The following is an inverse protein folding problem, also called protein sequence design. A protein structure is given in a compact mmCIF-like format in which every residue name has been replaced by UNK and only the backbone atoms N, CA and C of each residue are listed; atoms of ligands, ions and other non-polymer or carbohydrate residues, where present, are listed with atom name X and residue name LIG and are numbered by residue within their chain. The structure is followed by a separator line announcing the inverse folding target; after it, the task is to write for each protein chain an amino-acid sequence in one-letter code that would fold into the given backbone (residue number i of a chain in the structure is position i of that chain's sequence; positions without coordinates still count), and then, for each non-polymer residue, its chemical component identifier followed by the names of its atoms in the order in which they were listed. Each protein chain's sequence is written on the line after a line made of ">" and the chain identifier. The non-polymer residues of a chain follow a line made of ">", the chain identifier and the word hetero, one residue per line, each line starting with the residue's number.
data_IF_032030396750
#
_entry.id   IF_032030396750
#
_cell.length_a   1.000
_cell.length_b   1.000
_cell.length_c   1.000
_cell.angle_alpha   90.00
_cell.angle_beta   90.00
_cell.angle_gamma   90.00
#
_symmetry.space_group_name_H-M   'P 1'
#
loop_
_entity.id
_entity.type
_entity.pdbx_description
1 polymer ?
#
# COMPACT_ATOMS: atom_id res chain seq x y z
N UNK A 1 11.07 -6.97 -32.62
CA UNK A 1 10.34 -7.26 -32.37
C UNK A 1 10.35 -6.07 -31.08
N UNK A 2 9.30 -4.95 -30.97
CA UNK A 2 9.18 -4.55 -30.38
C UNK A 2 9.22 -4.11 -28.87
N UNK A 3 10.17 -4.14 -28.13
CA UNK A 3 9.86 -4.25 -26.77
C UNK A 3 9.40 -3.11 -26.39
N UNK A 4 8.12 -2.64 -26.26
CA UNK A 4 7.23 -1.63 -25.18
C UNK A 4 7.95 -1.36 -24.16
N UNK A 5 8.72 -0.32 -24.00
CA UNK A 5 8.77 0.04 -22.98
C UNK A 5 8.36 0.58 -21.80
N UNK A 6 7.63 -0.04 -21.45
CA UNK A 6 6.31 -0.36 -20.15
C UNK A 6 7.03 0.35 -19.04
N UNK A 7 6.83 1.66 -18.10
CA UNK A 7 7.51 1.80 -17.24
C UNK A 7 6.78 0.67 -16.00
N UNK A 8 8.06 -0.36 -15.28
CA UNK A 8 7.51 -0.87 -14.12
C UNK A 8 6.72 -0.41 -13.35
N UNK A 9 6.78 0.88 -12.85
CA UNK A 9 5.79 1.67 -11.90
C UNK A 9 4.31 1.15 -12.33
N UNK A 10 4.38 1.88 -13.34
CA UNK A 10 2.89 1.69 -14.05
C UNK A 10 2.00 0.91 -14.37
N UNK A 11 3.14 -0.27 -14.22
CA UNK A 11 2.78 -1.73 -14.51
C UNK A 11 1.96 -2.32 -13.27
N UNK A 12 2.78 -1.89 -11.80
CA UNK A 12 2.74 -2.17 -10.51
C UNK A 12 1.48 -1.68 -10.12
N UNK A 13 1.06 -0.43 -10.40
CA UNK A 13 0.19 0.52 -9.63
C UNK A 13 -1.25 0.43 -10.68
N UNK A 14 -1.08 -0.11 -11.89
CA UNK A 14 -3.03 -0.90 -12.34
C UNK A 14 -3.20 -2.05 -12.09
N UNK A 15 -2.49 -2.90 -12.01
CA UNK A 15 -2.61 -4.16 -10.62
C UNK A 15 -2.99 -3.86 -9.48
N UNK A 16 -2.51 -3.45 -8.79
CA UNK A 16 -2.70 -3.27 -7.47
C UNK A 16 -4.68 -2.40 -7.41
N UNK A 17 -4.57 -1.49 -8.13
CA UNK A 17 -5.75 -0.77 -8.40
C UNK A 17 -6.80 -1.58 -8.82
N UNK A 18 -6.31 -2.82 -9.79
CA UNK A 18 -7.52 -3.84 -10.36
C UNK A 18 -7.43 -4.48 -9.37
N UNK A 19 -6.56 -5.51 -8.66
CA UNK A 19 -6.29 -6.09 -7.71
C UNK A 19 -7.51 -5.38 -6.40
N UNK A 20 -7.14 -4.24 -5.57
CA UNK A 20 -8.24 -3.97 -4.97
C UNK A 20 -9.93 -3.65 -5.17
N UNK A 21 -9.72 -3.30 -6.01
CA UNK A 21 -11.15 -3.38 -7.38
C UNK A 21 -11.87 -4.81 -7.20
N UNK A 22 -11.16 -4.98 -7.55
CA UNK A 22 -11.85 -6.31 -7.92
C UNK A 22 -12.04 -7.34 -6.41
N UNK A 23 -10.98 -7.15 -4.93
CA UNK A 23 -11.39 -7.57 -3.77
C UNK A 23 -12.68 -6.83 -2.98
N UNK A 24 -12.67 -5.44 -3.27
CA UNK A 24 -14.04 -4.86 -2.71
C UNK A 24 -15.38 -5.08 -3.38
N UNK A 25 -15.39 -5.71 -4.71
CA UNK A 25 -16.35 -5.84 -5.78
C UNK A 25 -16.89 -7.47 -4.84
N UNK A 26 -15.80 -8.24 -4.74
CA UNK A 26 -15.63 -9.42 -4.07
C UNK A 26 -16.53 -9.34 -2.49
N UNK A 27 -16.05 -8.91 -1.51
CA UNK A 27 -16.45 -8.35 -0.44
C UNK A 27 -18.24 -7.77 -0.55
N UNK A 28 -18.38 -6.36 -1.12
CA UNK A 28 -19.61 -6.00 -1.41
C UNK A 28 -20.18 -7.14 -2.17
N UNK A 29 -19.99 -8.14 -2.84
CA UNK A 29 -21.12 -8.97 -3.23
C UNK A 29 -21.26 -10.50 -1.99
N UNK A 30 -20.07 -10.75 -1.33
CA UNK A 30 -19.90 -11.32 -0.18
C UNK A 30 -21.25 -10.83 0.79
N UNK A 31 -20.74 -9.63 1.03
CA UNK A 31 -21.65 -9.04 2.15
C UNK A 31 -23.01 -9.02 2.02
N UNK A 32 -23.99 -8.78 0.91
CA UNK A 32 -24.95 -8.98 0.33
C UNK A 32 -25.82 -10.37 0.36
N UNK A 33 -25.02 -11.49 -0.22
CA UNK A 33 -25.05 -12.60 -0.29
C UNK A 33 -25.42 -13.27 1.32
N UNK A 34 -24.48 -12.64 2.07
CA UNK A 34 -24.44 -13.88 3.54
C UNK A 34 -25.52 -13.07 4.28
N UNK A 35 -25.48 -11.44 4.31
CA UNK A 35 -26.42 -11.04 5.04
C UNK A 35 -28.40 -11.27 4.87
N UNK A 36 -28.13 -11.83 3.28
CA UNK A 36 -29.70 -12.79 3.03
C UNK A 36 -29.86 -13.85 3.97
N UNK A 37 -28.74 -14.80 3.81
CA UNK A 37 -28.86 -15.86 4.34
C UNK A 37 -28.98 -15.88 5.94
N UNK A 38 -28.84 -14.53 6.71
CA UNK A 38 -28.50 -14.44 7.86
C UNK A 38 -29.85 -14.58 8.71
N UNK A 39 -31.53 -15.23 8.08
CA UNK A 39 -32.44 -15.11 8.57
C UNK A 39 -32.61 -13.83 9.31
N UNK A 40 -32.82 -12.48 9.13
CA UNK A 40 -33.04 -11.68 9.89
C UNK A 40 -31.73 -10.74 10.57
N UNK A 41 -30.69 -11.41 10.95
CA UNK A 41 -30.16 -11.01 11.60
C UNK A 41 -29.30 -10.28 10.87
N UNK A 42 -28.66 -9.10 11.36
CA UNK A 42 -27.77 -7.66 10.57
C UNK A 42 -26.39 -7.32 11.43
N UNK A 43 -25.64 -7.30 10.56
CA UNK A 43 -24.08 -7.51 11.04
C UNK A 43 -23.41 -6.05 10.39
N UNK A 44 -23.26 -4.94 11.16
CA UNK A 44 -22.63 -4.00 10.73
C UNK A 44 -21.29 -4.26 9.64
N UNK A 45 -20.65 -4.80 10.35
CA UNK A 45 -19.39 -5.35 10.34
C UNK A 45 -19.40 -5.85 8.45
N UNK A 46 -20.14 -6.79 7.98
CA UNK A 46 -20.13 -7.33 7.18
C UNK A 46 -20.71 -6.05 6.06
N UNK A 47 -21.46 -5.70 6.53
CA UNK A 47 -22.24 -4.64 5.56
C UNK A 47 -21.08 -3.83 4.81
N UNK A 48 -20.10 -3.09 6.28
CA UNK A 48 -19.34 -2.21 5.72
C UNK A 48 -17.88 -3.24 5.27
N UNK A 49 -18.43 -4.67 5.30
CA UNK A 49 -16.66 -4.84 5.29
C UNK A 49 -15.91 -4.79 3.57
N UNK A 50 -16.63 -4.42 2.83
CA UNK A 50 -16.14 -4.02 1.48
C UNK A 50 -15.25 -2.63 1.40
N UNK A 51 -15.73 -1.89 2.45
CA UNK A 51 -14.59 -0.69 2.91
C UNK A 51 -13.46 -0.77 3.25
N UNK A 52 -12.72 -1.78 4.05
CA UNK A 52 -11.39 -1.94 4.27
C UNK A 52 -10.87 -1.89 3.09
N UNK A 53 -11.04 -2.76 2.02
CA UNK A 53 -10.03 -2.82 0.55
C UNK A 53 -10.34 -1.52 -0.11
N UNK A 54 -11.97 -1.05 -0.05
CA UNK A 54 -11.91 0.28 -0.79
C UNK A 54 -10.74 1.25 -0.52
N UNK A 55 -10.87 1.90 0.89
CA UNK A 55 -10.45 2.39 1.82
C UNK A 55 -8.44 2.35 1.86
N UNK A 56 -8.28 1.07 2.28
CA UNK A 56 -7.00 0.67 1.64
C UNK A 56 -6.52 0.35 0.43
N UNK A 57 -7.01 0.16 -0.58
CA UNK A 57 -6.49 0.52 -2.23
C UNK A 57 -6.67 1.81 -2.30
N UNK A 58 -7.54 2.52 -1.65
CA UNK A 58 -7.00 4.03 -2.31
C UNK A 58 -6.28 4.87 -1.83
N UNK A 59 -6.11 4.31 0.01
CA UNK A 59 -5.19 5.59 0.23
C UNK A 59 -3.68 4.62 -0.10
N UNK A 60 -3.31 3.43 -0.56
CA UNK A 60 -2.18 2.32 -0.92
C UNK A 60 -1.83 3.46 -2.25
N UNK A 61 -2.39 3.92 -3.47
CA UNK A 61 -2.73 4.20 -4.94
C UNK A 61 -2.19 6.37 -4.94
N UNK A 62 -2.63 6.71 -3.42
CA UNK A 62 -2.46 7.80 -2.85
C UNK A 62 -0.76 7.84 -2.41
N UNK A 63 -0.33 7.27 -1.77
CA UNK A 63 0.59 7.17 -1.54
C UNK A 63 1.65 6.56 -2.44
N UNK A 64 1.33 5.58 -3.19
CA UNK A 64 2.25 5.32 -4.77
C UNK A 64 2.50 6.88 -5.32
N UNK A 65 1.08 7.61 -5.55
CA UNK A 65 1.15 9.00 -6.41
C UNK A 65 2.10 9.69 -5.40
N UNK A 66 2.01 10.07 -4.03
CA UNK A 66 2.91 10.87 -3.32
C UNK A 66 4.70 10.85 -3.58
N UNK A 67 4.99 9.30 -3.15
CA UNK A 67 6.58 8.62 -3.34
C UNK A 67 6.35 7.90 -4.18
N UNK A 68 6.58 7.99 -5.00
CA UNK A 68 7.28 7.19 -6.27
C UNK A 68 8.29 6.09 -6.14
N UNK A 69 7.64 5.01 -6.56
CA UNK A 69 8.83 3.93 -6.03
C UNK A 69 8.53 3.27 -4.74
N UNK A 70 7.56 2.86 -4.50
CA UNK A 70 7.55 2.49 -3.21
C UNK A 70 7.87 1.21 -2.66
N UNK A 71 8.79 0.96 -2.06
CA UNK A 71 9.74 -0.49 -1.49
C UNK A 71 8.47 -2.09 -1.68
N UNK A 72 9.24 -3.10 -2.49
CA UNK A 72 8.38 -4.43 -2.03
C UNK A 72 8.08 -4.49 -0.62
N UNK A 73 8.55 -3.95 0.18
CA UNK A 73 8.47 -4.19 1.97
C UNK A 73 7.61 -3.58 2.28
N UNK A 74 6.88 -2.45 1.67
CA UNK A 74 6.44 -1.45 2.34
C UNK A 74 4.64 -1.99 1.85
N UNK A 75 5.03 -2.18 0.33
CA UNK A 75 3.42 -2.67 -0.37
C UNK A 75 3.26 -3.99 0.73
N UNK A 76 3.84 -4.98 0.88
CA UNK A 76 3.41 -6.09 1.04
C UNK A 76 3.29 -5.84 2.32
N UNK A 77 3.84 -5.21 3.41
CA UNK A 77 3.42 -4.38 4.84
C UNK A 77 1.75 -3.87 4.80
N UNK A 78 1.45 -3.28 3.86
CA UNK A 78 0.40 -2.58 4.09
C UNK A 78 -0.72 -3.53 3.41
N UNK A 79 -0.40 -4.57 2.08
CA UNK A 79 -1.57 -5.45 1.84
C UNK A 79 -1.44 -6.12 3.15
N UNK A 80 -0.82 -6.90 4.10
CA UNK A 80 -0.68 -7.47 5.10
C UNK A 80 -1.64 -6.83 6.49
N UNK A 81 -1.49 -5.24 6.12
CA UNK A 81 -2.86 -4.99 7.06
C UNK A 81 -3.94 -4.74 6.82
N UNK A 82 -4.44 -4.38 5.43
CA UNK A 82 -5.22 -4.56 5.12
C UNK A 82 -5.88 -6.02 5.16
N UNK A 83 -5.69 -7.15 5.02
CA UNK A 83 -5.99 -8.15 5.04
C UNK A 83 -6.37 -8.74 6.55
N UNK A 84 -4.99 -8.09 7.43
CA UNK A 84 -5.58 -8.51 8.46
C UNK A 84 -6.97 -7.70 9.24
N UNK A 85 -6.81 -6.98 9.14
CA UNK A 85 -8.07 -5.74 9.49
C UNK A 85 -9.26 -6.68 8.84
N UNK A 86 -8.96 -6.56 7.17
CA UNK A 86 -10.49 -7.47 6.63
C UNK A 86 -10.75 -8.78 7.50
N UNK A 87 -9.74 -9.46 7.82
CA UNK A 87 -10.36 -11.07 8.21
C UNK A 87 -10.91 -10.79 9.80
N UNK A 88 -10.12 -9.44 10.54
CA UNK A 88 -10.49 -9.19 11.74
C UNK A 88 -12.24 -9.10 11.31
N UNK A 89 -12.59 -7.85 10.44
CA UNK A 89 -13.84 -7.47 10.44
C UNK A 89 -15.41 -8.67 9.79
N UNK A 90 -14.35 -9.57 8.90
CA UNK A 90 -15.21 -10.87 8.52
C UNK A 90 -15.40 -11.88 9.25
N UNK A 91 -14.40 -12.08 10.12
CA UNK A 91 -14.95 -12.89 11.27
C UNK A 91 -15.55 -12.44 12.43
N UNK A 92 -16.01 -10.83 12.87
CA UNK A 92 -16.44 -10.24 13.55
C UNK A 92 -18.07 -10.52 12.98
N UNK A 93 -18.48 -10.09 11.28
CA UNK A 93 -19.04 -10.36 11.06
C UNK A 93 -19.65 -11.30 11.47
N UNK A 94 -19.26 -12.06 10.59
CA UNK A 94 -20.38 -14.20 10.48
C UNK A 94 -20.50 -14.09 11.69
N UNK A 95 -19.91 -13.91 13.32
CA UNK A 95 -20.07 -14.59 14.36
C UNK A 95 -20.78 -13.58 15.23
N UNK A 96 -21.10 -12.14 14.41
CA UNK A 96 -22.63 -11.84 14.94
C UNK A 96 -23.96 -11.66 14.21
N UNK A 97 -23.38 -12.46 12.63
CA UNK A 97 -24.56 -13.01 11.86
C UNK A 97 -25.20 -14.32 12.55
N UNK A 98 -24.48 -14.61 13.49
CA UNK A 98 -24.64 -16.03 14.15
C UNK A 98 -25.85 -15.72 15.63
N UNK A 99 -26.36 -14.66 15.80
CA UNK A 99 -26.45 -14.45 17.05
C UNK A 99 -25.74 -14.38 18.23
N UNK A 100 -24.34 -14.21 17.93
CA UNK A 100 -23.72 -14.36 19.05
C UNK A 100 -22.20 -13.16 18.98
N UNK A 101 -21.93 -12.55 19.96
CA UNK A 101 -21.39 -11.30 20.28
C UNK A 101 -19.51 -12.10 20.48
N UNK A 102 -18.38 -11.48 19.89
CA UNK A 102 -17.08 -11.54 20.13
C UNK A 102 -16.48 -10.84 19.81
N UNK A 103 -15.42 -10.50 20.86
CA UNK A 103 -14.41 -10.02 21.33
C UNK A 103 -12.94 -10.24 20.09
N UNK A 104 -12.42 -11.13 19.71
CA UNK A 104 -11.83 -11.94 19.22
C UNK A 104 -11.50 -11.03 17.90
N UNK A 105 -11.76 -9.95 18.05
CA UNK A 105 -12.13 -9.23 16.47
C UNK A 105 -10.51 -7.91 16.88
N UNK A 106 -10.52 -7.80 18.47
CA UNK A 106 -9.63 -7.09 19.13
C UNK A 106 -7.64 -7.89 18.66
N UNK A 107 -7.85 -8.45 18.75
CA UNK A 107 -5.94 -9.29 18.02
C UNK A 107 -6.34 -8.69 16.62
N UNK A 108 -6.80 -8.91 15.95
CA UNK A 108 -6.83 -8.50 14.15
C UNK A 108 -6.34 -6.61 14.22
N UNK A 109 -7.24 -6.00 15.04
CA UNK A 109 -7.10 -4.50 15.05
C UNK A 109 -5.63 -4.59 15.36
N UNK A 110 -5.41 -4.98 16.43
CA UNK A 110 -3.84 -5.05 16.65
C UNK A 110 -2.44 -5.27 16.23
N UNK A 111 -2.68 -6.03 15.40
CA UNK A 111 -1.40 -6.66 13.98
C UNK A 111 -1.93 -6.30 13.25
N UNK A 112 -2.87 -5.36 12.95
CA UNK A 112 -3.04 -5.17 11.55
C UNK A 112 -2.81 -3.60 11.39
N UNK A 113 -3.20 -2.63 12.57
CA UNK A 113 -2.56 -1.66 12.94
C UNK A 113 -0.89 -1.31 13.12
N UNK A 114 -0.49 -2.69 13.53
CA UNK A 114 1.41 -2.85 13.78
C UNK A 114 1.59 -2.78 12.24
N UNK A 115 0.87 -3.26 11.25
CA UNK A 115 1.28 -3.53 10.13
C UNK A 115 1.27 -2.34 9.60
N UNK A 116 -0.05 -1.15 9.77
CA UNK A 116 0.16 -0.45 8.94
C UNK A 116 1.36 0.85 9.91
N UNK A 117 1.97 0.81 10.75
CA UNK A 117 2.82 1.67 11.64
C UNK A 117 4.49 1.35 10.92
N UNK A 118 4.53 -0.72 11.10
CA UNK A 118 5.50 -0.70 10.25
C UNK A 118 5.72 -0.55 9.18
N UNK A 119 4.72 0.16 8.35
CA UNK A 119 4.38 0.53 7.03
C UNK A 119 5.04 1.63 6.95
N UNK A 120 4.47 2.63 7.70
CA UNK A 120 4.81 4.57 7.62
C UNK A 120 6.07 4.30 7.92
N UNK A 121 6.69 3.61 8.72
CA UNK A 121 8.14 3.68 9.39
C UNK A 121 9.02 3.05 7.98
N UNK A 122 8.26 2.33 7.16
CA UNK A 122 9.31 1.14 6.13
C UNK A 122 8.84 2.66 5.51
N UNK A 123 8.09 3.43 5.07
CA UNK A 123 8.31 4.27 4.02
C UNK A 123 9.02 5.37 4.45
N UNK A 124 9.56 5.99 5.45
CA UNK A 124 9.96 6.99 6.06
C UNK A 124 11.51 6.92 5.72
N UNK A 125 11.83 5.44 6.47
CA UNK A 125 13.03 4.96 5.73
C UNK A 125 13.58 4.89 4.87
N UNK A 126 12.92 4.65 3.87
CA UNK A 126 12.93 4.38 2.43
C UNK A 126 13.13 6.24 1.23
N UNK A 127 12.64 6.95 2.07
CA UNK A 127 13.03 8.17 1.59
C UNK A 127 13.73 8.84 2.27
N UNK A 128 14.21 8.61 3.15
CA UNK A 128 15.61 8.70 3.80
C UNK A 128 16.73 8.47 2.95
N UNK A 129 17.06 7.36 2.37
CA UNK A 129 17.61 6.54 1.51
C UNK A 129 17.96 7.58 0.14
N UNK A 130 16.98 7.29 -0.45
CA UNK A 130 16.36 8.50 -1.60
C UNK A 130 17.41 9.65 -1.81
N UNK A 131 16.70 10.71 -0.53
CA UNK A 131 17.23 11.85 -0.45
C UNK A 131 18.96 11.84 -0.02
N UNK A 132 19.56 10.66 0.51
CA UNK A 132 20.57 10.82 0.59
C UNK A 132 21.68 10.26 -0.93
N UNK A 133 20.78 9.46 -1.66
CA UNK A 133 21.17 8.70 -2.81
C UNK A 133 21.66 10.29 -3.65
N UNK A 134 20.45 11.02 -4.15
CA UNK A 134 20.55 12.05 -4.68
C UNK A 134 21.77 13.06 -4.64
N UNK A 135 21.60 13.53 -3.35
CA UNK A 135 22.48 14.27 -3.21
C UNK A 135 24.24 13.80 -3.16
N UNK A 136 24.43 12.45 -2.86
CA UNK A 136 25.56 11.81 -3.22
C UNK A 136 25.83 11.81 -5.08
N UNK A 137 24.53 11.95 -5.54
CA UNK A 137 24.80 12.09 -6.77
C UNK A 137 25.41 13.57 -7.20
N UNK A 138 24.70 14.48 -6.89
CA UNK A 138 24.87 15.68 -7.42
C UNK A 138 26.08 16.35 -7.13
N UNK A 139 27.13 15.94 -5.72
CA UNK A 139 28.50 15.48 -5.63
C UNK A 139 29.50 15.46 -6.53
N UNK A 140 29.28 14.39 -6.82
CA UNK A 140 30.80 13.61 -7.86
C UNK A 140 30.09 14.50 -9.23
N UNK A 141 29.39 14.69 -9.85
CA UNK A 141 29.09 15.39 -11.02
C UNK A 141 29.35 16.88 -10.74
N UNK A 142 29.17 17.66 -9.71
CA UNK A 142 29.48 18.73 -9.62
C UNK A 142 31.19 19.14 -9.48
N UNK A 143 32.01 18.30 -8.89
CA UNK A 143 33.00 18.41 -8.57
C UNK A 143 33.69 17.97 -9.49
N UNK A 144 33.47 17.20 -11.12
CA UNK A 144 34.03 16.82 -12.24
C UNK A 144 34.02 17.88 -13.24
N UNK A 145 32.88 18.57 -12.70
CA UNK A 145 32.89 19.75 -13.84
C UNK A 145 33.71 20.65 -13.46
N UNK A 146 33.88 21.33 -12.07
CA UNK A 146 34.65 21.86 -11.70
C UNK A 146 36.44 21.79 -12.05
N UNK A 147 36.69 20.41 -11.71
CA UNK A 147 38.09 20.16 -12.30
C UNK A 147 38.42 19.89 -13.65
N UNK A 148 37.56 19.70 -14.28
CA UNK A 148 37.30 19.83 -15.81
C UNK A 148 37.74 21.44 -16.79
N UNK A 149 36.84 22.31 -15.87
CA UNK A 149 37.08 23.57 -16.27
C UNK A 149 38.16 24.25 -15.52
N UNK A 150 38.74 23.61 -14.31
CA UNK A 150 40.27 24.45 -13.99
C UNK A 150 41.10 23.70 -14.77
N UNK A 151 41.08 22.58 -15.72
CA UNK A 151 42.66 22.19 -16.38
C UNK A 151 42.43 22.65 -17.91
N UNK A 152 40.67 23.22 -18.27
CA UNK A 152 41.36 24.02 -19.70
C UNK A 152 41.31 25.44 -19.29
N UNK A 153 41.09 25.71 -18.31
CA UNK A 153 41.93 27.18 -18.08
C UNK A 153 43.47 27.35 -17.97
N UNK A 154 44.01 26.27 -17.55
CA UNK A 154 45.38 26.41 -17.52
C UNK A 154 46.06 26.00 -18.84
N UNK A 155 45.38 25.35 -20.04
CA UNK A 155 45.62 24.68 -21.58
C UNK A 155 45.94 26.28 -22.15
N UNK A 156 45.29 27.10 -21.73
CA UNK A 156 45.04 28.59 -22.59
C UNK A 156 45.33 30.26 -22.15
N UNK A 157 46.60 29.63 -21.38
CA UNK A 157 48.21 30.36 -21.03
C UNK A 157 48.88 29.96 -21.30
#
# INVERSE_FOLDING_TARGET
>A
MSTSVTNPSKKRFKKTAVSYILLTIFFLAFSRIYESFSFGETSVHMHYLFVLPLVGGSLLLLFMKIIPNLSRLSLNLWNSAVATMTAGMLFRGIVNLSGRSTTLDIPYWYVGAGFVALTLFSMVFTRSVWETENQAQSIPSKKEGAELNRHENYSQI
#
